data_IF_415615436713
#
_entry.id   IF_415615436713
#
_cell.length_a   1.000
_cell.length_b   1.000
_cell.length_c   1.000
_cell.angle_alpha   90.00
_cell.angle_beta   90.00
_cell.angle_gamma   90.00
#
_symmetry.space_group_name_H-M   'P 1'
#
loop_
_entity.id
_entity.type
_entity.pdbx_description
1 polymer ?
#
# COMPACT_ATOMS: atom_id res chain seq x y z
N UNK A 1 -10.00 -24.02 -11.61
CA UNK A 1 -10.40 -22.91 -10.63
C UNK A 1 -9.57 -21.99 -9.91
N UNK A 2 -8.84 -20.71 -10.30
CA UNK A 2 -8.07 -20.32 -9.77
C UNK A 2 -8.30 -19.83 -7.89
N UNK A 3 -7.63 -20.41 -7.09
CA UNK A 3 -8.11 -20.56 -5.94
C UNK A 3 -7.40 -19.65 -4.86
N UNK A 4 -6.72 -18.51 -5.43
CA UNK A 4 -5.84 -17.64 -4.43
C UNK A 4 -6.59 -16.23 -4.45
N UNK A 5 -6.70 -15.17 -3.11
CA UNK A 5 -6.76 -13.55 -3.07
C UNK A 5 -5.64 -13.22 -2.94
N UNK A 6 -6.09 -11.81 -3.59
CA UNK A 6 -5.32 -10.93 -3.20
C UNK A 6 -5.92 -9.71 -2.29
N UNK A 7 -5.02 -9.57 -1.14
CA UNK A 7 -5.38 -9.19 0.16
C UNK A 7 -4.90 -7.63 0.63
N UNK A 8 -5.67 -6.40 1.10
CA UNK A 8 -4.36 -5.06 1.36
C UNK A 8 -4.62 -4.97 2.47
N UNK A 9 -3.77 -4.20 2.87
CA UNK A 9 -3.42 -4.08 4.54
C UNK A 9 -3.13 -2.49 4.39
N UNK A 10 -3.87 -1.42 4.80
CA UNK A 10 -3.47 -0.49 5.05
C UNK A 10 -2.77 0.57 6.55
N UNK A 11 -2.44 1.29 5.73
CA UNK A 11 -1.31 2.10 6.32
C UNK A 11 -0.78 1.89 8.18
N UNK A 12 -2.55 2.25 8.71
CA UNK A 12 -2.66 2.03 10.04
C UNK A 12 -2.68 0.97 10.64
N UNK A 13 -3.00 -0.15 10.19
CA UNK A 13 -2.63 -1.85 10.39
C UNK A 13 -1.64 -1.92 10.40
N UNK A 14 -0.74 -1.74 9.32
CA UNK A 14 0.19 -1.87 9.76
C UNK A 14 1.34 -1.66 10.34
N UNK A 15 1.13 -0.10 11.54
CA UNK A 15 1.83 -0.31 12.18
C UNK A 15 1.99 -1.09 13.59
N UNK A 16 0.69 -2.12 13.68
CA UNK A 16 0.72 -3.68 14.57
C UNK A 16 1.12 -4.80 13.79
N UNK A 17 2.26 -5.45 13.94
CA UNK A 17 2.74 -6.42 13.19
C UNK A 17 1.88 -7.60 13.13
N UNK A 18 1.64 -7.82 15.22
CA UNK A 18 1.59 -8.80 15.31
C UNK A 18 -0.52 -9.20 15.16
N UNK A 19 -1.14 -7.65 15.57
CA UNK A 19 -2.78 -7.85 14.86
C UNK A 19 -2.37 -8.34 13.08
N UNK A 20 -1.34 -8.12 12.26
CA UNK A 20 -1.44 -8.77 10.65
C UNK A 20 -0.92 -9.72 11.16
N UNK A 21 -0.28 -10.61 11.84
CA UNK A 21 0.34 -11.82 11.73
C UNK A 21 -0.80 -12.95 12.19
N UNK A 22 -1.46 -12.37 13.02
CA UNK A 22 -2.34 -13.04 14.06
C UNK A 22 -3.73 -13.20 13.79
N UNK A 23 -4.35 -12.06 13.33
CA UNK A 23 -5.81 -11.76 12.79
C UNK A 23 -5.59 -11.87 11.02
N UNK A 24 -4.38 -11.64 10.68
CA UNK A 24 -4.95 -11.58 8.76
C UNK A 24 -3.90 -12.85 8.37
N UNK A 25 -2.62 -13.00 8.22
CA UNK A 25 -1.59 -13.62 8.00
C UNK A 25 -2.16 -15.35 8.29
N UNK A 26 -2.20 -15.51 9.86
CA UNK A 26 -2.02 -16.82 10.35
C UNK A 26 -3.94 -17.81 10.65
N UNK A 27 -4.79 -16.72 9.98
CA UNK A 27 -5.99 -16.81 9.41
C UNK A 27 -6.64 -17.38 8.10
N UNK A 28 -6.68 -18.69 7.83
CA UNK A 28 -7.18 -18.91 6.67
C UNK A 28 -8.12 -18.27 6.01
N UNK A 29 -8.59 -17.70 4.84
CA UNK A 29 -9.80 -17.03 4.14
C UNK A 29 -11.22 -18.11 4.36
N UNK A 30 -10.70 -19.48 3.78
CA UNK A 30 -11.75 -20.73 3.56
C UNK A 30 -11.20 -21.77 3.13
N UNK A 31 -9.80 -22.37 2.90
CA UNK A 31 -9.78 -23.52 2.02
C UNK A 31 -8.33 -23.94 3.46
N UNK A 32 -8.34 -23.76 4.44
CA UNK A 32 -7.78 -24.79 5.06
C UNK A 32 -6.17 -24.25 5.22
N UNK A 33 -5.81 -23.14 4.46
CA UNK A 33 -4.06 -23.27 3.87
C UNK A 33 -4.10 -21.48 3.81
N UNK A 34 -3.30 -21.08 4.32
CA UNK A 34 -2.25 -19.94 4.71
C UNK A 34 -1.96 -19.51 3.71
N UNK A 35 -1.68 -20.49 2.13
CA UNK A 35 -0.96 -20.12 0.87
C UNK A 35 -2.73 -19.79 -0.01
N UNK A 36 -2.04 -19.47 -1.24
CA UNK A 36 -2.96 -18.65 -2.26
C UNK A 36 -3.38 -17.42 -1.87
N UNK A 37 -2.65 -17.02 -1.47
CA UNK A 37 -2.85 -15.25 -0.78
C UNK A 37 -1.68 -14.37 -1.04
N UNK A 38 -2.07 -13.69 -1.85
CA UNK A 38 -0.71 -11.87 -2.11
C UNK A 38 -1.41 -10.66 -1.27
N UNK A 39 -0.61 -10.45 -1.01
CA UNK A 39 -0.61 -9.16 0.71
C UNK A 39 0.19 -7.92 -0.71
N UNK A 40 -1.04 -6.67 -0.64
CA UNK A 40 -0.18 -5.68 -1.16
C UNK A 40 -0.31 -4.71 0.00
N UNK A 41 0.57 -4.24 0.61
CA UNK A 41 0.60 -3.41 2.05
C UNK A 41 1.14 -2.06 1.83
N UNK A 42 0.63 -1.00 2.20
CA UNK A 42 1.03 0.68 2.42
C UNK A 42 1.24 0.83 3.30
N UNK A 43 2.49 1.68 2.90
CA UNK A 43 3.52 2.23 3.64
C UNK A 43 3.05 2.99 5.58
N UNK A 44 3.82 2.55 6.18
CA UNK A 44 3.65 3.07 7.95
C UNK A 44 2.72 3.67 7.96
N UNK A 45 1.84 3.76 8.77
CA UNK A 45 0.99 4.72 9.29
C UNK A 45 1.92 6.67 9.46
N UNK A 46 1.55 7.65 8.55
CA UNK A 46 2.24 8.72 9.21
C UNK A 46 3.17 9.43 7.87
N UNK A 47 3.29 7.94 7.72
CA UNK A 47 5.44 7.78 6.61
C UNK A 47 5.05 8.47 5.30
N UNK A 48 4.03 8.04 4.97
CA UNK A 48 3.88 9.05 3.40
C UNK A 48 3.67 10.31 3.56
N UNK A 49 2.94 10.73 4.67
CA UNK A 49 2.76 12.42 4.86
C UNK A 49 3.78 13.04 5.44
N UNK A 50 5.06 12.37 6.09
CA UNK A 50 6.25 12.74 6.09
C UNK A 50 7.38 13.24 5.02
N UNK A 51 7.26 11.90 3.91
CA UNK A 51 7.53 11.67 2.89
C UNK A 51 7.13 13.07 1.32
N UNK A 52 6.01 13.03 2.00
CA UNK A 52 5.05 13.89 0.68
C UNK A 52 4.80 15.38 1.68
N UNK A 53 3.70 14.93 2.06
CA UNK A 53 2.94 16.38 2.47
C UNK A 53 2.05 15.76 3.63
N UNK A 54 1.24 16.60 4.73
CA UNK A 54 0.71 15.79 5.10
C UNK A 54 -1.27 16.06 4.66
N UNK A 55 -1.79 15.13 4.46
CA UNK A 55 -2.88 15.17 3.95
C UNK A 55 -3.76 16.31 4.34
N UNK A 56 -4.38 16.12 5.85
CA UNK A 56 -4.99 17.04 6.63
C UNK A 56 -4.78 18.32 6.59
N UNK A 57 -3.22 18.47 7.43
CA UNK A 57 -3.18 19.66 8.11
C UNK A 57 -2.32 20.20 6.47
N UNK A 58 -1.65 19.99 5.79
CA UNK A 58 -1.06 20.75 4.41
C UNK A 58 0.62 20.67 5.42
N UNK A 59 0.83 20.18 6.58
CA UNK A 59 2.33 19.81 6.95
C UNK A 59 3.13 19.89 6.32
N UNK A 60 4.15 20.64 5.19
CA UNK A 60 5.20 20.26 4.82
C UNK A 60 6.10 18.59 4.80
N UNK A 61 6.36 17.73 4.09
CA UNK A 61 7.41 16.93 4.39
C UNK A 61 8.34 17.06 3.08
N UNK A 62 8.97 15.66 3.35
CA UNK A 62 10.40 16.07 2.00
C UNK A 62 9.86 17.04 0.97
N UNK A 63 8.82 16.08 0.35
CA UNK A 63 8.68 16.82 -1.31
C UNK A 63 8.27 17.96 -1.16
N UNK A 64 6.98 18.03 0.04
CA UNK A 64 6.86 19.91 -0.40
C UNK A 64 7.90 20.88 0.12
N UNK A 65 8.91 20.42 1.12
CA UNK A 65 10.06 20.95 1.72
C UNK A 65 10.70 21.45 0.17
N UNK A 66 11.30 20.38 -0.08
CA UNK A 66 11.79 20.19 -1.82
C UNK A 66 11.74 21.12 -3.14
N UNK A 67 10.30 20.68 -3.33
CA UNK A 67 9.46 21.62 -4.39
C UNK A 67 9.35 23.22 -3.80
N UNK A 68 9.25 23.75 -2.56
CA UNK A 68 8.97 24.81 -2.41
C UNK A 68 10.64 25.33 -2.37
N UNK A 69 11.70 25.32 -2.00
CA UNK A 69 13.08 25.43 -1.42
C UNK A 69 14.71 25.15 -2.35
N UNK A 70 14.42 25.82 -3.33
CA UNK A 70 15.68 25.61 -4.52
C UNK A 70 16.91 25.99 -3.41
N UNK A 71 16.78 26.62 -2.63
CA UNK A 71 18.17 27.29 -1.59
C UNK A 71 17.62 27.18 -0.25
N UNK A 72 16.99 26.54 0.13
CA UNK A 72 16.58 25.57 1.60
C UNK A 72 17.28 24.11 1.97
N UNK A 73 18.00 24.13 2.52
CA UNK A 73 18.30 22.79 3.14
C UNK A 73 17.35 22.61 3.80
N UNK A 74 16.31 22.66 4.56
CA UNK A 74 15.23 22.13 5.30
C UNK A 74 14.56 20.21 5.14
N UNK A 75 14.64 20.06 3.87
CA UNK A 75 14.35 18.68 3.02
C UNK A 75 15.22 18.16 3.32
N UNK A 76 16.31 18.50 3.54
CA UNK A 76 17.56 17.32 3.86
C UNK A 76 17.12 17.39 5.76
N UNK A 77 16.95 18.10 6.21
CA UNK A 77 16.79 17.70 7.56
C UNK A 77 15.21 17.06 7.85
N UNK A 78 14.70 17.62 7.41
CA UNK A 78 12.90 16.22 7.29
C UNK A 78 13.60 14.98 6.48
N UNK A 79 14.58 14.99 5.32
CA UNK A 79 15.17 13.40 5.61
C UNK A 79 15.88 12.58 6.12
N UNK A 80 17.10 13.30 7.34
CA UNK A 80 17.45 12.85 7.93
C UNK A 80 16.74 12.16 9.09
N UNK A 81 15.41 13.15 9.23
CA UNK A 81 14.15 12.75 10.87
C UNK A 81 13.25 11.70 10.12
N UNK A 82 13.04 11.69 8.75
CA UNK A 82 12.30 10.34 8.32
C UNK A 82 13.69 9.04 8.72
N UNK A 83 14.79 8.77 8.19
CA UNK A 83 15.40 7.80 8.31
C UNK A 83 15.62 7.71 9.31
N UNK A 84 15.91 8.52 10.75
CA UNK A 84 15.46 8.29 11.87
C UNK A 84 13.94 7.21 12.34
N UNK A 85 13.19 7.67 11.97
CA UNK A 85 11.88 7.12 12.37
C UNK A 85 11.71 5.80 11.70
N UNK A 86 11.91 6.05 10.44
CA UNK A 86 12.26 4.41 9.51
C UNK A 86 13.07 3.46 10.54
N UNK A 87 14.22 3.95 10.89
CA UNK A 87 14.69 3.36 12.40
C UNK A 87 14.49 2.71 12.91
N UNK A 88 13.71 3.60 13.45
CA UNK A 88 13.02 3.76 15.30
C UNK A 88 11.81 2.11 14.54
N UNK A 89 11.14 2.51 13.91
CA UNK A 89 10.36 1.77 13.65
C UNK A 89 11.12 0.41 13.43
N UNK A 90 11.85 -0.08 12.71
CA UNK A 90 12.83 -1.10 12.76
C UNK A 90 13.27 -1.98 13.86
N UNK A 91 13.49 -0.81 14.87
CA UNK A 91 14.11 -1.23 16.20
C UNK A 91 12.80 -1.87 17.16
N UNK A 92 11.85 -1.14 16.86
CA UNK A 92 10.65 -1.53 17.30
C UNK A 92 9.82 -2.93 17.11
N UNK A 93 10.29 -3.02 15.90
CA UNK A 93 9.69 -4.77 15.09
C UNK A 93 10.96 -5.80 14.93
N UNK A 94 12.01 -5.41 14.69
CA UNK A 94 13.15 -6.54 14.90
C UNK A 94 14.17 -6.50 16.07
N UNK A 95 13.74 -5.15 17.33
CA UNK A 95 14.35 -6.04 18.31
C UNK A 95 15.99 -5.42 18.06
N UNK A 96 16.71 -6.31 18.47
CA UNK A 96 18.31 -6.04 17.88
C UNK A 96 18.58 -7.30 17.30
N UNK A 97 19.71 -7.10 16.50
CA UNK A 97 20.57 -8.38 15.62
C UNK A 97 20.71 -8.12 14.49
N UNK A 98 20.65 -9.05 13.69
CA UNK A 98 21.17 -9.00 12.00
C UNK A 98 20.09 -8.67 11.47
N UNK A 99 19.09 -9.11 12.04
CA UNK A 99 17.33 -8.71 10.61
C UNK A 99 17.30 -6.71 11.33
N UNK A 100 17.34 -6.36 12.19
CA UNK A 100 17.49 -5.36 12.29
C UNK A 100 18.88 -4.51 11.18
N UNK A 101 19.90 -4.73 11.19
CA UNK A 101 20.99 -4.14 10.31
C UNK A 101 20.74 -4.52 8.88
N UNK A 102 20.00 -5.80 8.90
CA UNK A 102 19.82 -5.74 7.33
C UNK A 102 18.45 -4.77 7.14
N UNK A 103 17.44 -4.71 8.03
CA UNK A 103 15.87 -3.65 7.59
C UNK A 103 16.78 -2.11 7.41
N UNK A 104 17.90 -1.63 8.39
CA UNK A 104 18.37 -0.15 8.44
C UNK A 104 19.30 -0.09 7.07
N UNK A 105 19.92 -1.70 6.65
CA UNK A 105 20.63 -1.40 5.22
C UNK A 105 19.72 -1.07 4.47
N UNK A 106 18.51 -2.06 4.52
CA UNK A 106 18.08 -1.82 2.90
C UNK A 106 17.22 -1.06 2.93
N UNK A 107 16.37 0.42 3.83
CA UNK A 107 15.95 1.44 3.66
C UNK A 107 16.88 2.81 3.89
N UNK A 108 17.72 2.20 4.33
CA UNK A 108 19.28 3.63 4.28
C UNK A 108 19.52 3.45 2.84
N UNK A 109 19.76 2.18 2.23
CA UNK A 109 20.55 2.70 0.82
C UNK A 109 19.09 3.53 0.06
N UNK A 110 17.97 3.16 0.11
CA UNK A 110 17.07 4.09 -0.76
C UNK A 110 17.00 5.47 -0.63
N UNK A 111 17.50 5.63 1.24
CA UNK A 111 17.29 7.19 0.87
C UNK A 111 18.45 7.66 1.03
N UNK A 112 19.52 7.16 1.36
CA UNK A 112 20.51 7.46 0.28
C UNK A 112 20.93 8.33 -1.24
N UNK A 113 20.24 7.20 -1.76
CA UNK A 113 19.89 7.10 -2.98
C UNK A 113 18.94 8.32 -3.32
N UNK A 114 17.68 8.27 -2.90
CA UNK A 114 16.92 9.35 -2.96
C UNK A 114 17.42 10.75 -2.98
N UNK A 115 18.81 10.87 -1.86
CA UNK A 115 18.85 12.02 -1.44
C UNK A 115 20.04 12.50 -2.58
N UNK A 116 20.62 11.66 -2.98
CA UNK A 116 21.55 12.12 -3.94
C UNK A 116 21.08 12.77 -5.28
N UNK A 117 19.79 11.89 -5.52
CA UNK A 117 19.03 12.43 -6.59
C UNK A 117 17.89 13.84 -6.36
N UNK A 118 17.78 13.60 -5.11
CA UNK A 118 17.51 15.07 -5.19
C UNK A 118 18.55 16.37 -4.94
N UNK A 119 19.82 16.09 -4.69
CA UNK A 119 21.25 17.07 -4.85
C UNK A 119 21.04 17.18 -5.82
N UNK A 120 21.27 16.02 -7.01
CA UNK A 120 21.78 16.16 -8.10
C UNK A 120 20.31 17.00 -9.25
N UNK A 121 19.15 16.88 -9.00
CA UNK A 121 18.21 17.66 -9.20
C UNK A 121 17.90 19.15 -9.50
N UNK A 122 18.62 19.54 -7.74
CA UNK A 122 18.68 20.77 -7.37
C UNK A 122 19.83 21.43 -8.17
N UNK A 123 21.30 20.70 -8.09
CA UNK A 123 22.47 21.06 -9.40
C UNK A 123 21.94 21.54 -10.53
N UNK A 124 21.06 20.02 -11.20
CA UNK A 124 20.73 20.36 -12.26
C UNK A 124 19.94 21.58 -12.78
N UNK A 125 18.54 21.77 -12.18
CA UNK A 125 18.13 23.09 -11.85
C UNK A 125 18.58 24.54 -11.79
N UNK A 126 19.52 24.92 -11.29
CA UNK A 126 20.24 26.10 -11.32
C UNK A 126 20.77 26.08 -12.95
N UNK A 127 21.16 25.16 -13.62
CA UNK A 127 21.23 25.85 -15.44
C UNK A 127 19.76 25.95 -15.96
N UNK A 128 19.48 27.41 -16.17
CA UNK A 128 18.18 27.92 -16.87
C UNK A 128 17.97 26.93 -17.83
N UNK A 129 18.26 25.76 -18.52
CA UNK A 129 17.86 25.26 -19.05
C UNK A 129 16.84 23.97 -19.01
N UNK A 130 17.15 23.73 -17.55
CA UNK A 130 16.19 22.98 -16.67
C UNK A 130 15.11 23.82 -15.32
N UNK A 131 13.60 23.08 -15.69
CA UNK A 131 12.73 23.33 -15.17
C UNK A 131 12.77 22.28 -13.72
N UNK A 132 12.59 22.82 -12.65
CA UNK A 132 12.41 21.71 -11.41
C UNK A 132 10.57 20.97 -11.51
N UNK A 133 9.79 21.83 -11.75
CA UNK A 133 8.27 21.62 -11.71
C UNK A 133 8.37 20.92 -12.91
N UNK A 134 8.72 20.58 -13.53
CA UNK A 134 9.31 19.43 -14.78
C UNK A 134 9.10 17.70 -14.55
N UNK A 135 9.99 18.05 -13.30
CA UNK A 135 10.63 16.56 -12.39
C UNK A 135 9.93 16.10 -11.18
N UNK A 136 8.91 17.17 -10.69
CA UNK A 136 8.12 16.87 -9.28
C UNK A 136 7.49 16.21 -8.91
N UNK A 137 6.72 15.49 -10.17
CA UNK A 137 5.94 14.10 -9.84
C UNK A 137 6.63 13.35 -9.81
N UNK A 138 7.85 13.02 -10.41
CA UNK A 138 8.81 11.86 -10.31
C UNK A 138 9.41 11.72 -9.03
N UNK A 139 9.41 12.80 -8.55
CA UNK A 139 9.99 12.86 -7.08
C UNK A 139 9.26 12.71 -6.13
N UNK A 140 7.82 12.51 -6.13
CA UNK A 140 6.76 12.76 -5.44
C UNK A 140 6.67 11.24 -5.43
N UNK A 141 6.79 10.43 -6.83
CA UNK A 141 6.71 9.07 -6.51
C UNK A 141 7.70 8.36 -5.88
N UNK A 142 8.88 8.77 -6.43
CA UNK A 142 10.03 8.55 -5.36
C UNK A 142 9.86 8.18 -4.48
N UNK A 143 9.73 9.61 -4.04
CA UNK A 143 9.58 9.62 -2.16
C UNK A 143 8.59 8.86 -1.83
N UNK A 144 7.13 8.22 -2.16
CA UNK A 144 6.23 7.55 -1.83
C UNK A 144 6.30 6.54 -1.82
N UNK A 145 7.36 5.87 -2.84
CA UNK A 145 7.29 4.39 -3.07
C UNK A 145 8.67 4.43 -1.77
N UNK A 146 9.25 4.54 -1.14
CA UNK A 146 10.29 4.24 -0.41
C UNK A 146 9.36 3.54 1.12
N UNK A 147 8.32 4.66 1.38
CA UNK A 147 7.27 4.32 2.63
C UNK A 147 7.01 2.86 2.13
N UNK A 148 6.39 2.57 1.16
CA UNK A 148 5.48 1.07 0.60
C UNK A 148 6.61 0.27 0.34
N UNK A 149 7.91 0.34 -0.06
CA UNK A 149 9.16 -0.93 -0.04
C UNK A 149 9.62 -0.84 1.84
N UNK A 150 9.41 -0.16 2.24
CA UNK A 150 9.72 -0.08 3.54
C UNK A 150 8.89 -0.93 4.57
N UNK A 151 7.66 -1.04 4.18
CA UNK A 151 6.64 -1.66 4.97
C UNK A 151 6.40 -3.02 4.40
N UNK A 152 6.81 -2.69 3.36
CA UNK A 152 6.54 -4.55 2.36
C UNK A 152 8.02 -5.34 2.85
N UNK A 153 8.97 -4.49 2.57
CA UNK A 153 9.87 -5.77 2.79
C UNK A 153 9.98 -5.59 4.27
N UNK A 154 9.86 -4.97 5.52
CA UNK A 154 9.69 -5.54 6.54
C UNK A 154 8.50 -6.92 6.74
N UNK A 155 7.70 -6.44 6.46
CA UNK A 155 6.37 -7.21 6.58
C UNK A 155 7.16 -8.79 6.08
N UNK A 156 7.48 -9.08 5.08
CA UNK A 156 8.38 -10.14 4.69
C UNK A 156 9.41 -10.99 5.77
N UNK A 157 10.14 -10.07 5.98
CA UNK A 157 11.03 -10.38 7.18
C UNK A 157 10.75 -11.16 8.00
N UNK A 158 9.68 -10.38 9.16
CA UNK A 158 8.98 -10.72 9.89
C UNK A 158 8.65 -11.98 9.95
N UNK A 159 7.43 -12.15 8.66
CA UNK A 159 7.15 -13.49 8.41
C UNK A 159 7.85 -14.34 8.30
N UNK A 160 8.60 -14.33 7.59
CA UNK A 160 10.02 -15.33 7.07
C UNK A 160 10.72 -15.46 8.49
N UNK A 161 11.30 -14.88 9.54
CA UNK A 161 11.29 -15.08 10.87
C UNK A 161 10.45 -15.60 11.48
N UNK A 162 9.44 -15.58 11.79
CA UNK A 162 7.92 -16.09 12.09
C UNK A 162 7.31 -17.49 11.77
N UNK A 163 8.39 -17.91 10.93
CA UNK A 163 8.29 -19.37 9.96
C UNK A 163 7.09 -19.53 8.85
N UNK A 164 6.70 -18.12 8.18
CA UNK A 164 6.16 -18.12 6.89
C UNK A 164 7.19 -18.50 5.83
N UNK A 165 6.87 -18.55 4.97
CA UNK A 165 7.30 -18.90 3.49
C UNK A 165 6.82 -17.50 2.39
N UNK A 166 6.81 -16.16 3.61
CA UNK A 166 6.88 -15.06 2.54
C UNK A 166 7.50 -14.36 1.98
N UNK A 167 7.63 -13.63 0.61
CA UNK A 167 8.52 -13.09 -0.21
C UNK A 167 8.21 -11.91 -0.34
N UNK A 168 8.99 -10.76 -0.18
CA UNK A 168 8.99 -9.71 -0.72
C UNK A 168 8.76 -9.45 -2.14
N UNK A 169 8.13 -8.64 -2.57
CA UNK A 169 7.68 -8.48 -4.27
C UNK A 169 7.92 -6.65 -4.28
N UNK A 170 8.80 -6.51 -5.19
CA UNK A 170 9.34 -5.03 -5.31
C UNK A 170 8.69 -4.79 -6.93
N UNK A 171 7.57 -3.91 -6.77
CA UNK A 171 6.57 -3.36 -7.92
C UNK A 171 6.86 -1.58 -7.84
N UNK A 172 8.06 -0.89 -6.63
CA UNK A 172 8.79 0.16 -7.29
C UNK A 172 9.66 0.31 -8.39
N UNK A 173 9.97 -0.65 -8.62
CA UNK A 173 10.92 -0.29 -10.06
C UNK A 173 12.35 0.41 -9.48
N UNK A 174 12.85 0.30 -8.14
CA UNK A 174 13.71 1.07 -7.95
C UNK A 174 14.90 1.13 -8.46
N UNK A 175 15.47 -0.16 -9.19
CA UNK A 175 16.50 -0.64 -9.40
C UNK A 175 15.92 -0.58 -11.19
N UNK A 176 15.16 -0.78 -11.68
CA UNK A 176 14.52 -0.79 -12.85
C UNK A 176 15.61 -0.44 -13.96
N UNK A 177 15.89 -0.72 -14.79
CA UNK A 177 16.39 0.16 -16.17
C UNK A 177 15.42 0.50 -17.49
N UNK A 178 14.36 -0.01 -16.85
CA UNK A 178 13.39 0.07 -18.26
C UNK A 178 12.11 0.64 -17.57
N UNK A 179 11.20 1.81 -18.07
CA UNK A 179 9.50 2.21 -18.01
C UNK A 179 9.05 1.41 -18.61
N UNK A 180 8.01 0.26 -18.22
CA UNK A 180 7.27 -0.36 -18.22
C UNK A 180 6.01 0.05 -18.26
N UNK A 181 5.08 -0.78 -18.68
CA UNK A 181 3.72 -0.42 -18.20
C UNK A 181 3.51 -0.95 -17.12
N UNK A 182 2.44 -0.54 -16.17
CA UNK A 182 1.87 -1.14 -15.10
C UNK A 182 1.80 -3.09 -14.95
N UNK A 183 1.02 -3.26 -15.91
CA UNK A 183 1.09 -4.77 -16.68
C UNK A 183 1.77 -5.36 -16.13
N UNK A 184 3.23 -4.53 -17.31
CA UNK A 184 4.08 -5.82 -17.42
C UNK A 184 5.28 -5.88 -16.14
N UNK A 185 5.49 -4.32 -15.63
CA UNK A 185 5.64 -4.82 -13.83
C UNK A 185 5.43 -6.07 -13.44
N UNK A 186 3.58 -5.65 -13.16
CA UNK A 186 3.24 -7.27 -12.21
C UNK A 186 3.76 -8.09 -12.75
N UNK A 187 3.64 -8.23 -14.01
CA UNK A 187 3.65 -9.99 -14.88
C UNK A 187 5.04 -10.26 -14.23
N UNK A 188 6.09 -9.60 -14.79
CA UNK A 188 7.38 -9.67 -14.49
C UNK A 188 7.58 -10.05 -12.95
N UNK A 189 7.15 -9.12 -12.21
CA UNK A 189 7.48 -9.35 -10.75
C UNK A 189 6.70 -10.73 -9.84
N UNK A 190 5.43 -11.29 -10.31
CA UNK A 190 4.99 -12.46 -10.09
C UNK A 190 5.18 -13.53 -10.84
N UNK A 191 6.51 -13.40 -11.88
CA UNK A 191 6.75 -14.66 -12.47
C UNK A 191 7.54 -15.01 -11.89
N UNK A 192 7.10 -16.33 -11.68
CA UNK A 192 7.62 -17.65 -11.00
C UNK A 192 7.77 -17.83 -9.98
N UNK A 193 6.90 -16.99 -8.87
CA UNK A 193 5.93 -17.22 -8.14
C UNK A 193 5.25 -18.59 -7.35
N UNK A 194 5.76 -19.40 -6.89
CA UNK A 194 4.35 -20.36 -6.26
C UNK A 194 3.45 -19.96 -5.49
N UNK A 195 2.24 -18.94 -5.79
CA UNK A 195 1.08 -19.28 -4.81
C UNK A 195 1.00 -20.18 -4.22
N UNK A 196 0.86 -21.51 -3.98
CA UNK A 196 0.78 -22.75 -3.73
C UNK A 196 1.88 -23.25 -2.37
N UNK A 197 2.90 -22.45 -2.21
CA UNK A 197 3.76 -22.16 -1.27
C UNK A 197 4.31 -20.85 -0.42
N UNK A 198 4.23 -19.99 -1.53
CA UNK A 198 4.66 -18.47 -0.71
C UNK A 198 3.48 -17.87 -0.90
N UNK A 199 3.93 -16.90 0.34
CA UNK A 199 3.07 -15.74 0.74
C UNK A 199 3.93 -14.43 -0.12
N UNK A 200 3.24 -13.84 -1.38
CA UNK A 200 3.86 -12.93 -1.72
C UNK A 200 3.48 -11.19 -0.47
N UNK A 201 4.26 -10.34 -0.56
CA UNK A 201 3.74 -9.31 0.10
C UNK A 201 4.60 -8.41 -0.81
N UNK A 202 3.44 -7.26 -1.66
CA UNK A 202 3.70 -6.19 -2.53
C UNK A 202 3.61 -5.08 -1.89
N UNK A 203 4.52 -4.39 -2.36
CA UNK A 203 4.67 -2.56 -2.67
C UNK A 203 3.03 -2.60 -3.25
N UNK A 204 2.29 -1.71 -2.11
CA UNK A 204 1.63 -0.81 -2.86
C UNK A 204 1.39 0.10 -3.92
N UNK A 205 2.69 0.92 -3.82
CA UNK A 205 3.05 1.49 -4.59
C UNK A 205 3.90 0.57 -5.83
N UNK A 206 3.44 1.23 -7.25
CA UNK A 206 4.11 0.35 -8.34
C UNK A 206 4.38 1.51 -9.69
N UNK A 207 5.73 1.70 -9.79
CA UNK A 207 6.40 2.60 -10.95
C UNK A 207 5.61 2.20 -12.27
N UNK A 208 5.05 3.08 -12.90
CA UNK A 208 4.55 2.78 -14.41
C UNK A 208 4.39 4.19 -14.84
N UNK A 209 5.44 4.07 -16.76
CA UNK A 209 5.25 4.83 -17.18
C UNK A 209 4.33 5.81 -17.75
N UNK A 210 2.96 5.39 -17.22
CA UNK A 210 1.71 6.90 -17.04
C UNK A 210 1.68 7.47 -15.92
N UNK A 211 2.26 7.37 -15.02
CA UNK A 211 2.95 7.93 -13.05
C UNK A 211 1.28 7.67 -12.10
N UNK A 212 1.12 6.53 -11.70
CA UNK A 212 0.31 6.30 -10.93
C UNK A 212 0.08 7.47 -10.02
N UNK A 213 0.59 8.27 -9.46
CA UNK A 213 0.16 8.93 -8.46
C UNK A 213 -0.50 10.39 -9.08
N UNK A 214 0.09 11.12 -10.16
CA UNK A 214 -1.08 11.55 -10.99
C UNK A 214 -2.11 11.29 -11.86
N UNK A 215 -2.68 9.75 -11.28
CA UNK A 215 -4.02 9.69 -12.28
C UNK A 215 -5.06 8.99 -10.39
N UNK A 216 -4.02 9.08 -9.24
CA UNK A 216 -4.66 8.27 -8.15
C UNK A 216 -4.82 8.64 -7.58
N UNK A 217 -3.77 10.03 -6.95
CA UNK A 217 -3.38 10.74 -5.79
C UNK A 217 -2.82 9.43 -4.39
N UNK A 218 -3.16 9.05 -3.99
CA UNK A 218 -3.07 8.46 -2.56
C UNK A 218 -3.85 7.43 -2.56
N UNK A 219 -4.71 6.89 -3.95
CA UNK A 219 -5.13 5.72 -4.22
C UNK A 219 -4.40 4.64 -5.01
N UNK A 220 -3.44 5.29 -5.05
CA UNK A 220 -2.13 4.16 -5.86
C UNK A 220 -2.47 3.22 -5.35
N UNK A 221 -2.26 2.82 -4.08
CA UNK A 221 -2.04 1.44 -3.78
C UNK A 221 -3.31 0.70 -3.53
N UNK A 222 -4.57 0.81 -3.96
CA UNK A 222 -6.00 0.39 -4.25
C UNK A 222 -5.87 -0.03 -5.71
N UNK A 223 -5.16 0.71 -6.54
CA UNK A 223 -4.72 0.85 -8.19
C UNK A 223 -4.11 -0.83 -8.12
N UNK A 224 -2.85 -0.68 -7.62
CA UNK A 224 -1.87 -1.87 -7.40
C UNK A 224 -2.49 -2.87 -7.21
N UNK A 225 -3.44 -2.97 -5.85
CA UNK A 225 -4.28 -4.29 -5.59
C UNK A 225 -5.36 -4.54 -6.62
N UNK A 226 -5.81 -3.65 -7.43
CA UNK A 226 -6.57 -3.98 -7.90
C UNK A 226 -6.14 -4.93 -9.43
N UNK A 227 -4.75 -4.61 -9.80
CA UNK A 227 -4.35 -4.55 -10.93
C UNK A 227 -3.73 -6.13 -10.74
N UNK A 228 -3.29 -5.92 -9.62
CA UNK A 228 -2.54 -7.43 -9.14
C UNK A 228 -3.55 -8.48 -9.79
N UNK A 229 -4.88 -8.06 -9.12
CA UNK A 229 -5.90 -9.21 -8.45
C UNK A 229 -6.55 -9.67 -10.16
N UNK A 230 -6.64 -8.55 -11.00
CA UNK A 230 -6.91 -8.61 -12.43
C UNK A 230 -6.24 -9.42 -13.36
N UNK A 231 -4.78 -9.12 -13.11
CA UNK A 231 -4.01 -10.04 -13.74
C UNK A 231 -3.41 -11.16 -13.37
N UNK A 232 -3.50 -11.67 -11.93
CA UNK A 232 -3.42 -12.97 -11.69
C UNK A 232 -4.73 -13.44 -11.77
N UNK A 233 -5.94 -12.80 -11.70
CA UNK A 233 -7.70 -13.41 -12.10
C UNK A 233 -7.21 -14.01 -10.44
N UNK A 234 -7.87 -13.35 -9.56
CA UNK A 234 -8.04 -13.35 -8.49
C UNK A 234 -9.40 -14.31 -7.77
N UNK A 235 -9.52 -15.36 -7.05
CA UNK A 235 -10.88 -15.38 -6.97
C UNK A 235 -11.92 -14.63 -5.86
N UNK A 236 -11.09 -13.87 -5.32
CA UNK A 236 -11.09 -12.48 -4.44
C UNK A 236 -10.80 -11.69 -4.34
N UNK A 237 -10.72 -10.88 -3.58
CA UNK A 237 -10.01 -9.53 -3.16
C UNK A 237 -10.39 -9.03 -1.59
N UNK A 238 -9.85 -8.72 -0.75
CA UNK A 238 -9.80 -8.05 0.71
C UNK A 238 -9.26 -7.22 1.00
N UNK A 239 -9.92 -6.37 1.22
CA UNK A 239 -9.37 -5.17 2.15
C UNK A 239 -9.50 -5.15 3.73
N UNK A 240 -8.71 -5.15 4.31
CA UNK A 240 -8.34 -4.75 6.02
C UNK A 240 -8.48 -3.79 6.32
N UNK A 241 -9.36 -3.10 6.91
CA UNK A 241 -9.38 -1.79 7.40
C UNK A 241 -9.67 -1.59 8.94
N UNK A 242 -9.47 -0.95 9.74
CA UNK A 242 -9.49 -0.50 10.90
C UNK A 242 -11.33 -0.72 11.22
N UNK A 243 -12.22 -0.82 10.50
CA UNK A 243 -13.67 -0.75 10.35
C UNK A 243 -14.09 -1.34 9.56
N UNK A 244 -15.51 -1.19 10.11
CA UNK A 244 -16.65 -2.56 9.08
C UNK A 244 -17.05 -1.18 8.13
N UNK A 245 -17.64 -1.80 6.68
CA UNK A 245 -18.47 -1.16 5.52
C UNK A 245 -20.01 -1.21 6.58
N UNK A 246 -20.27 0.21 6.48
CA UNK A 246 -21.72 0.31 7.67
C UNK A 246 -22.88 1.03 6.56
N UNK A 247 -24.14 0.95 7.51
CA UNK A 247 -25.24 1.85 6.74
C UNK A 247 -25.16 3.36 6.70
N UNK A 248 -23.41 3.96 7.71
CA UNK A 248 -23.65 4.89 8.25
C UNK A 248 -22.10 5.32 8.42
N UNK A 249 -21.37 6.36 8.73
CA UNK A 249 -20.02 6.76 9.89
C UNK A 249 -20.24 6.57 11.05
N UNK A 250 -20.09 5.25 12.54
CA UNK A 250 -19.97 5.15 13.26
C UNK A 250 -20.04 6.90 13.80
N UNK A 251 -18.73 7.51 13.96
CA UNK A 251 -18.12 8.52 14.58
C UNK A 251 -19.47 9.82 14.12
N UNK A 252 -19.92 10.14 13.21
CA UNK A 252 -21.39 10.57 13.16
C UNK A 252 -22.43 10.52 14.04
N UNK A 253 -22.91 9.12 13.77
CA UNK A 253 -23.89 9.01 14.01
C UNK A 253 -24.00 7.89 15.43
N UNK A 254 -23.20 7.73 16.12
CA UNK A 254 -23.10 6.78 16.95
C UNK A 254 -23.17 5.55 16.95
N UNK A 255 -21.90 4.26 17.48
CA UNK A 255 -22.02 2.96 17.05
C UNK A 255 -23.06 2.19 17.00
N UNK A 256 -24.02 2.27 17.91
CA UNK A 256 -25.25 2.23 18.30
C UNK A 256 -26.24 2.29 17.17
N UNK A 257 -26.18 3.32 16.28
CA UNK A 257 -27.03 3.95 14.85
C UNK A 257 -25.90 3.11 13.57
N UNK A 258 -25.02 2.73 13.51
CA UNK A 258 -23.96 2.22 12.37
C UNK A 258 -24.29 0.70 12.41
N UNK A 259 -24.97 -0.28 11.62
CA UNK A 259 -25.16 -1.42 11.17
C UNK A 259 -23.95 -1.85 10.19
N UNK A 260 -22.62 -2.78 10.21
CA UNK A 260 -21.98 -3.78 9.56
C UNK A 260 -22.91 -3.81 8.36
N UNK A 261 -22.41 -3.70 6.98
CA UNK A 261 -23.47 -4.22 5.67
C UNK A 261 -22.66 -5.79 5.50
N UNK A 262 -23.48 -6.76 5.86
CA UNK A 262 -23.17 -8.22 5.17
C UNK A 262 -22.68 -8.64 3.79
N UNK A 263 -23.72 -8.04 2.88
CA UNK A 263 -23.36 -8.10 1.41
C UNK A 263 -24.09 -6.66 0.88
N UNK A 264 -23.53 -6.46 -0.53
CA UNK A 264 -23.88 -5.11 -1.04
C UNK A 264 -23.02 -5.64 -3.06
N UNK A 265 -23.68 -4.32 -3.60
CA UNK A 265 -22.66 -4.41 -5.15
C UNK A 265 -22.00 -3.15 -5.05
N UNK A 266 -21.29 -3.66 -6.35
CA UNK A 266 -20.74 -2.30 -6.47
C UNK A 266 -20.86 -1.01 -6.86
N UNK A 267 -22.34 -0.65 -7.16
CA UNK A 267 -23.01 0.03 -7.50
C UNK A 267 -23.60 1.02 -6.19
N UNK A 268 -24.10 0.04 -5.41
CA UNK A 268 -24.42 0.97 -3.78
C UNK A 268 -22.71 1.22 -3.19
N UNK A 269 -21.77 0.54 -2.83
CA UNK A 269 -20.42 0.81 -2.59
C UNK A 269 -20.28 2.16 -3.21
N UNK A 270 -20.04 2.60 -4.26
CA UNK A 270 -20.04 3.58 -4.57
C UNK A 270 -20.80 4.91 -4.49
N UNK A 271 -22.45 4.37 -4.18
CA UNK A 271 -23.06 5.80 -3.40
C UNK A 271 -22.45 6.09 -2.03
N UNK A 272 -22.07 5.00 -0.83
CA UNK A 272 -21.46 4.97 0.35
C UNK A 272 -20.25 5.37 0.09
N UNK A 273 -19.30 5.81 -1.08
CA UNK A 273 -18.28 5.86 -0.83
C UNK A 273 -18.64 7.93 -0.98
N UNK A 274 -19.15 8.49 -1.64
CA UNK A 274 -19.80 9.99 -2.07
C UNK A 274 -20.34 9.97 -0.35
N UNK A 275 -21.08 9.55 0.58
CA UNK A 275 -21.30 9.85 1.35
C UNK A 275 -19.98 9.63 2.03
N UNK A 276 -18.73 9.75 2.06
CA UNK A 276 -17.71 9.48 2.99
C UNK A 276 -17.47 7.87 3.67
N UNK A 277 -17.87 6.84 3.63
CA UNK A 277 -18.05 5.79 3.80
C UNK A 277 -17.27 4.63 2.36
N UNK A 278 -16.09 5.34 1.94
CA UNK A 278 -15.33 4.75 0.69
C UNK A 278 -14.73 2.97 1.32
N UNK A 279 -15.29 2.33 0.85
CA UNK A 279 -14.73 0.31 0.59
C UNK A 279 -13.21 1.18 -0.07
N UNK A 280 -13.08 1.23 -1.05
CA UNK A 280 -12.75 1.33 -2.40
C UNK A 280 -12.53 2.46 -3.18
N UNK A 281 -11.50 2.74 -3.69
CA UNK A 281 -11.67 4.18 -4.71
C UNK A 281 -12.60 3.95 -6.05
N UNK A 282 -13.08 4.52 -6.51
CA UNK A 282 -14.04 3.82 -7.81
C UNK A 282 -13.20 3.61 -8.99
N UNK A 283 -12.20 4.45 -9.41
CA UNK A 283 -11.33 4.07 -10.46
C UNK A 283 -10.61 2.47 -10.26
N UNK A 284 -10.33 1.94 -8.73
CA UNK A 284 -10.09 0.60 -8.48
C UNK A 284 -11.07 -0.26 -8.63
N UNK A 285 -12.01 0.02 -8.06
CA UNK A 285 -13.42 -1.12 -7.94
C UNK A 285 -13.50 -1.27 -9.38
N UNK A 286 -13.49 -0.52 -10.48
CA UNK A 286 -13.67 -0.43 -11.75
C UNK A 286 -13.28 -1.74 -12.16
N UNK A 287 -11.87 -1.67 -12.17
CA UNK A 287 -11.34 -2.91 -12.74
C UNK A 287 -11.63 -4.24 -12.42
N UNK A 288 -11.95 -4.72 -11.08
CA UNK A 288 -12.53 -5.54 -10.37
C UNK A 288 -13.91 -6.06 -10.57
N UNK A 289 -14.90 -5.25 -10.81
CA UNK A 289 -16.31 -4.87 -11.38
C UNK A 289 -16.53 -5.68 -12.85
N UNK A 290 -15.28 -5.05 -13.50
CA UNK A 290 -15.40 -5.56 -14.82
C UNK A 290 -14.91 -6.93 -15.02
N UNK A 291 -14.34 -7.03 -14.38
CA UNK A 291 -13.61 -8.71 -14.22
C UNK A 291 -14.74 -9.74 -13.41
N UNK A 292 -15.81 -9.27 -12.77
CA UNK A 292 -16.39 -9.87 -12.20
C UNK A 292 -15.82 -10.33 -11.05
N UNK A 293 -14.77 -9.57 -10.17
CA UNK A 293 -13.69 -10.18 -9.31
C UNK A 293 -14.84 -9.64 -7.98
N UNK A 294 -15.41 -10.36 -7.08
CA UNK A 294 -15.67 -9.89 -5.45
C UNK A 294 -14.55 -9.11 -4.78
N UNK A 295 -14.94 -8.36 -4.06
CA UNK A 295 -14.16 -7.34 -3.45
C UNK A 295 -15.18 -7.85 -1.34
N UNK A 296 -14.13 -7.85 -0.94
CA UNK A 296 -14.70 -7.78 0.83
C UNK A 296 -13.71 -6.94 1.65
N UNK A 297 -14.42 -6.71 2.18
CA UNK A 297 -14.25 -5.36 3.49
C UNK A 297 -14.43 -6.14 4.54
N UNK A 298 -13.14 -6.18 5.25
CA UNK A 298 -12.93 -6.92 6.91
C UNK A 298 -12.52 -5.92 7.42
N UNK A 299 -12.67 -6.41 8.81
CA UNK A 299 -12.23 -5.07 9.82
C UNK A 299 -10.94 -5.95 10.69
N UNK A 300 -9.57 -5.48 10.31
CA UNK A 300 -8.47 -6.29 10.90
C UNK A 300 -8.65 -6.43 12.27
N UNK A 301 -9.61 -5.90 13.16
CA UNK A 301 -9.21 -6.42 14.88
C UNK A 301 -10.31 -7.33 15.15
N UNK A 302 -11.48 -7.51 14.07
CA UNK A 302 -12.43 -8.63 14.39
C UNK A 302 -12.00 -9.36 13.50
N UNK A 303 -11.26 -10.37 13.59
CA UNK A 303 -10.93 -11.52 12.29
C UNK A 303 -12.00 -12.49 11.96
N UNK A 304 -12.71 -12.82 12.47
CA UNK A 304 -13.81 -13.66 12.59
C UNK A 304 -15.08 -13.29 12.09
N UNK A 305 -15.21 -11.87 11.78
CA UNK A 305 -16.49 -11.29 11.44
C UNK A 305 -16.37 -11.33 10.01
N UNK A 306 -17.49 -11.88 9.14
CA UNK A 306 -17.25 -12.23 7.68
C UNK A 306 -17.30 -10.84 6.88
N UNK A 307 -17.26 -9.65 7.67
CA UNK A 307 -16.98 -8.73 6.74
C UNK A 307 -17.99 -8.31 5.75
N UNK A 308 -17.86 -7.26 4.42
CA UNK A 308 -18.84 -6.34 3.83
C UNK A 308 -18.39 -7.71 2.58
N UNK A 309 -18.96 -8.55 1.89
CA UNK A 309 -18.92 -8.65 0.47
C UNK A 309 -20.08 -8.08 -1.00
N UNK A 310 -18.96 -7.25 -1.43
CA UNK A 310 -19.50 -6.81 -2.65
C UNK A 310 -18.98 -7.69 -3.61
N UNK A 311 -20.43 -7.52 -4.72
CA UNK A 311 -20.35 -8.66 -6.11
C UNK A 311 -20.96 -7.53 -6.90
N UNK A 312 -20.71 -7.95 -8.69
CA UNK A 312 -21.16 -7.63 -9.87
C UNK A 312 -23.13 -6.77 -9.12
N UNK A 313 -23.37 -7.95 -8.91
CA UNK A 313 -25.04 -8.14 -8.47
C UNK A 313 -25.24 -7.91 -7.41
N UNK A 314 -26.46 -7.28 -7.12
CA UNK A 314 -26.34 -7.56 -5.20
C UNK A 314 -27.22 -8.55 -5.16
N UNK A 315 -26.76 -9.75 -4.54
CA UNK A 315 -27.49 -10.61 -4.07
C UNK A 315 -27.46 -10.67 -2.53
N UNK A 316 -28.62 -10.16 -1.81
CA UNK A 316 -29.29 -10.51 -0.61
C UNK A 316 -30.13 -11.55 -0.34
N UNK A 317 -29.76 -12.91 -0.20
CA UNK A 317 -30.10 -13.68 0.56
C UNK A 317 -31.30 -12.61 1.79
N UNK A 318 -32.72 -12.92 2.19
CA UNK A 318 -33.48 -12.75 2.79
C UNK A 318 -32.58 -12.31 4.39
#
# INVERSE_FOLDING_TARGET
>A
MKSHSVEKIGGTSMSDYVAIRDNIISKPSREDTIYQRVFVVSAYGGMTDALLEHKKTSQPGIYALFANGLKDKSWHQALQQVKADMQAINAGLFGEGELLQQANSFIGERLDDAEQCLVDLQRLCQHGHFELSAHLATVREMLASIGEAHSAWNTAKLLERDGFNACFVDLTGWRAAQHTSLDERIVEAFQGLDLASQIPIATGYAHSEEGLMSTFDRGYSEMTFSRIAVLTEARETIIHKEFHLSTADPRLVGEENAIPIGRTNYDVADQLANLGMEAIHPKAAKGLRSNRIPLRVKNTFEPDHPGTLITGDYVSDE
#
